data_IF_527759340561
#
_entry.id   IF_527759340561
#
_cell.length_a   1.000
_cell.length_b   1.000
_cell.length_c   1.000
_cell.angle_alpha   90.00
_cell.angle_beta   90.00
_cell.angle_gamma   90.00
#
_symmetry.space_group_name_H-M   'P 1'
#
loop_
_entity.id
_entity.type
_entity.pdbx_description
1 polymer ?
#
# COMPACT_ATOMS: atom_id res chain seq x y z
N UNK A 1 -14.21 -31.47 8.17
CA UNK A 1 -12.92 -30.91 7.79
C UNK A 1 -12.47 -29.78 8.59
N UNK A 2 -11.09 -30.78 9.24
CA UNK A 2 -10.56 -30.36 10.91
C UNK A 2 -9.74 -29.15 10.55
N UNK A 3 -9.47 -28.78 11.45
CA UNK A 3 -8.29 -27.09 11.57
C UNK A 3 -7.28 -27.40 11.05
N UNK A 4 -6.72 -28.49 11.14
CA UNK A 4 -4.80 -28.98 10.54
C UNK A 4 -5.32 -29.03 8.87
N UNK A 5 -6.40 -29.13 8.42
CA UNK A 5 -6.76 -28.82 7.11
C UNK A 5 -6.36 -27.35 6.69
N UNK A 6 -6.82 -26.89 7.47
CA UNK A 6 -7.09 -24.87 7.27
C UNK A 6 -5.76 -24.30 7.03
N UNK A 7 -4.95 -25.30 7.92
CA UNK A 7 -3.62 -24.48 8.46
C UNK A 7 -2.30 -25.01 7.05
N UNK A 8 -2.41 -26.36 6.67
CA UNK A 8 -1.72 -26.92 5.31
C UNK A 8 -2.30 -26.12 4.18
N UNK A 9 -3.31 -25.90 3.74
CA UNK A 9 -4.00 -25.02 3.01
C UNK A 9 -3.53 -23.52 2.90
N UNK A 10 -3.53 -22.84 3.90
CA UNK A 10 -3.07 -21.55 4.21
C UNK A 10 -1.39 -21.49 4.00
N UNK A 11 -0.79 -22.47 4.74
CA UNK A 11 0.77 -22.91 4.84
C UNK A 11 1.17 -22.69 2.77
N UNK A 12 0.25 -24.07 1.97
CA UNK A 12 0.53 -23.90 0.76
C UNK A 12 0.19 -22.54 -0.09
N UNK A 13 -0.89 -21.94 0.68
CA UNK A 13 -1.20 -20.46 -0.16
C UNK A 13 0.13 -19.22 -0.07
N UNK A 14 0.64 -19.80 1.35
CA UNK A 14 1.82 -18.44 1.83
C UNK A 14 3.20 -18.73 0.94
N UNK A 15 3.08 -20.23 1.20
CA UNK A 15 4.46 -20.83 0.09
C UNK A 15 4.41 -20.71 -1.31
N UNK A 16 3.61 -20.19 -2.23
CA UNK A 16 3.57 -20.55 -3.47
C UNK A 16 3.65 -18.96 -3.46
N UNK A 17 2.49 -18.04 -2.74
CA UNK A 17 2.80 -16.78 -2.95
C UNK A 17 4.37 -16.33 -2.74
N UNK A 18 4.75 -16.74 -1.76
CA UNK A 18 6.76 -17.00 -1.34
C UNK A 18 7.33 -16.83 -2.47
N UNK A 19 7.25 -18.63 -3.06
CA UNK A 19 7.91 -18.70 -4.14
C UNK A 19 7.54 -18.28 -5.85
N UNK A 20 6.49 -17.43 -5.44
CA UNK A 20 6.05 -16.71 -6.95
C UNK A 20 6.37 -15.43 -6.57
N UNK A 21 6.81 -15.06 -5.69
CA UNK A 21 6.89 -13.45 -5.23
C UNK A 21 8.16 -13.54 -4.76
N UNK A 22 9.01 -14.10 -4.07
CA UNK A 22 10.34 -14.00 -3.57
C UNK A 22 11.38 -14.60 -4.41
N UNK A 23 10.76 -15.68 -5.37
CA UNK A 23 11.81 -16.19 -6.29
C UNK A 23 11.76 -15.07 -7.49
N UNK A 24 11.17 -13.61 -7.66
CA UNK A 24 11.27 -12.86 -8.85
C UNK A 24 12.15 -11.72 -8.08
N UNK A 25 13.06 -12.16 -7.41
CA UNK A 25 13.80 -10.52 -6.99
C UNK A 25 15.07 -10.55 -7.78
N UNK A 26 14.66 -9.33 -8.42
CA UNK A 26 15.86 -9.77 -9.67
C UNK A 26 17.32 -8.63 -9.48
N UNK A 27 18.38 -9.30 -9.90
CA UNK A 27 19.66 -8.27 -9.17
C UNK A 27 19.16 -6.93 -9.33
N UNK A 28 20.13 -5.96 -8.07
CA UNK A 28 19.54 -4.34 -8.45
C UNK A 28 20.27 -3.84 -9.59
N UNK A 29 21.56 -4.17 -10.30
CA UNK A 29 21.94 -3.81 -10.96
C UNK A 29 21.61 -4.07 -12.48
N UNK A 30 20.69 -5.49 -12.61
CA UNK A 30 19.78 -5.11 -13.97
C UNK A 30 18.21 -4.02 -13.29
N UNK A 31 18.30 -4.13 -12.58
CA UNK A 31 17.07 -3.19 -12.56
C UNK A 31 17.84 -1.29 -12.77
N UNK A 32 19.10 -1.08 -12.07
CA UNK A 32 19.50 0.31 -12.26
C UNK A 32 20.69 0.15 -13.84
N UNK A 33 20.35 -0.65 -14.30
CA UNK A 33 20.83 -0.66 -15.86
C UNK A 33 20.74 0.28 -17.00
N UNK A 34 21.70 1.60 -16.35
CA UNK A 34 20.83 3.10 -17.13
C UNK A 34 21.50 3.02 -18.68
N UNK A 35 22.44 1.76 -19.21
CA UNK A 35 22.82 1.71 -20.32
C UNK A 35 21.76 1.63 -21.02
N UNK A 36 20.48 0.86 -20.48
CA UNK A 36 19.15 0.27 -21.13
C UNK A 36 18.29 1.37 -21.21
N UNK A 37 18.32 2.76 -20.46
CA UNK A 37 17.29 3.50 -20.93
C UNK A 37 17.43 4.60 -22.19
N UNK A 38 16.03 4.37 -22.65
CA UNK A 38 15.71 4.75 -24.21
C UNK A 38 14.89 5.72 -24.03
N UNK A 39 14.80 6.36 -25.34
CA UNK A 39 13.39 7.17 -25.10
C UNK A 39 12.34 6.27 -26.38
N UNK A 40 11.76 6.04 -25.23
CA UNK A 40 10.66 5.12 -26.16
C UNK A 40 9.83 6.24 -27.91
N UNK A 41 9.50 5.09 -28.77
CA UNK A 41 9.38 5.69 -30.46
C UNK A 41 8.18 6.80 -30.19
N UNK A 42 7.17 5.84 -29.55
CA UNK A 42 5.44 5.78 -29.85
C UNK A 42 5.15 5.58 -28.07
N UNK A 43 3.93 6.23 -27.78
CA UNK A 43 3.27 5.66 -26.66
C UNK A 43 2.97 4.49 -26.63
N UNK A 44 2.54 3.33 -27.86
CA UNK A 44 2.46 2.32 -28.20
C UNK A 44 3.94 2.07 -27.96
N UNK A 45 4.82 2.20 -27.91
CA UNK A 45 6.45 1.44 -27.50
C UNK A 45 6.51 1.90 -26.16
N UNK A 46 6.13 2.88 -25.49
CA UNK A 46 5.78 3.04 -24.37
C UNK A 46 4.88 2.11 -23.57
N UNK A 47 4.02 2.19 -23.54
CA UNK A 47 2.98 1.06 -23.00
C UNK A 47 3.38 -0.93 -23.31
N UNK A 48 3.96 -0.97 -24.77
CA UNK A 48 5.05 -2.49 -24.50
C UNK A 48 5.93 -2.76 -23.52
N UNK A 49 6.67 -1.75 -23.20
CA UNK A 49 8.00 -1.35 -22.46
C UNK A 49 7.54 -1.49 -20.73
N UNK A 50 6.69 -0.87 -20.64
CA UNK A 50 6.04 -0.42 -19.32
C UNK A 50 5.41 -1.95 -19.07
N UNK A 51 4.38 -2.65 -19.75
CA UNK A 51 3.76 -3.54 -19.71
C UNK A 51 4.48 -4.65 -19.11
N UNK A 52 5.66 -5.10 -19.73
CA UNK A 52 6.39 -5.94 -19.34
C UNK A 52 7.65 -5.84 -18.72
N UNK A 53 8.41 -4.94 -18.54
CA UNK A 53 8.96 -3.90 -17.37
C UNK A 53 8.45 -4.19 -15.78
N UNK A 54 7.04 -4.14 -15.61
CA UNK A 54 6.60 -3.94 -14.59
C UNK A 54 5.75 -5.48 -13.76
N UNK A 55 5.94 -6.36 -14.59
CA UNK A 55 5.56 -7.90 -14.51
C UNK A 55 7.23 -8.21 -14.13
N UNK A 56 8.25 -7.90 -15.22
CA UNK A 56 9.58 -8.87 -15.20
C UNK A 56 10.23 -7.95 -13.54
N UNK A 57 9.71 -6.86 -13.45
CA UNK A 57 10.64 -6.18 -12.32
C UNK A 57 9.61 -6.07 -10.88
N UNK A 58 8.73 -7.31 -10.98
CA UNK A 58 7.32 -6.77 -9.80
C UNK A 58 8.06 -6.48 -8.04
N UNK A 59 8.73 -7.54 -7.68
CA UNK A 59 9.25 -8.01 -6.54
C UNK A 59 10.47 -6.41 -6.11
N UNK A 60 10.96 -5.78 -7.40
CA UNK A 60 12.22 -4.46 -7.20
C UNK A 60 10.95 -3.93 -6.83
N UNK A 61 9.82 -3.49 -7.66
CA UNK A 61 8.74 -2.43 -7.28
C UNK A 61 7.75 -2.52 -5.98
N UNK A 62 7.76 -3.54 -5.55
CA UNK A 62 7.06 -3.67 -4.72
C UNK A 62 8.14 -3.11 -3.12
N UNK A 63 9.43 -3.41 -3.54
CA UNK A 63 10.09 -3.05 -2.07
C UNK A 63 10.32 -1.30 -2.12
N UNK A 64 10.35 -0.90 -3.65
CA UNK A 64 10.20 0.79 -3.79
C UNK A 64 9.09 1.39 -2.79
N UNK A 65 8.14 0.66 -3.30
CA UNK A 65 6.47 1.06 -2.53
C UNK A 65 6.46 0.88 -1.48
N UNK A 66 7.31 -0.42 -0.34
CA UNK A 66 7.34 -0.62 1.18
C UNK A 66 8.27 0.53 1.18
N UNK A 67 10.06 1.11 1.15
CA UNK A 67 10.16 2.24 1.60
C UNK A 67 9.67 3.18 1.33
N UNK A 68 9.07 3.72 0.06
CA UNK A 68 8.61 4.95 0.16
C UNK A 68 7.36 4.88 1.17
N UNK A 69 6.51 3.77 1.89
CA UNK A 69 5.65 3.59 2.54
C UNK A 69 5.69 4.06 4.10
N UNK A 70 7.30 3.15 4.60
CA UNK A 70 8.09 3.34 5.00
C UNK A 70 8.42 5.11 5.68
N UNK A 71 8.94 5.86 4.69
CA UNK A 71 9.72 6.92 4.65
C UNK A 71 8.46 7.80 4.53
N UNK A 72 6.78 7.61 4.32
CA UNK A 72 6.11 8.14 4.62
C UNK A 72 5.28 8.36 5.89
N UNK A 73 5.22 7.82 6.51
CA UNK A 73 5.46 6.48 7.80
C UNK A 73 6.43 7.65 9.07
N UNK A 74 7.03 7.55 8.72
CA UNK A 74 8.64 8.39 9.20
C UNK A 74 8.47 9.82 8.99
N UNK A 75 8.10 10.39 8.07
CA UNK A 75 7.54 12.01 8.02
C UNK A 75 6.41 12.46 8.32
N UNK A 76 5.53 11.24 9.10
CA UNK A 76 4.55 11.89 9.74
C UNK A 76 4.14 11.26 11.17
N UNK A 77 4.55 11.61 11.77
CA UNK A 77 4.73 10.88 13.00
C UNK A 77 3.11 11.36 13.86
N UNK A 78 2.73 11.96 13.04
CA UNK A 78 1.05 11.73 13.79
C UNK A 78 0.28 10.74 13.20
N UNK A 79 0.32 10.42 11.77
CA UNK A 79 0.14 9.56 11.44
C UNK A 79 0.40 8.05 12.26
N UNK A 80 1.39 7.88 12.22
CA UNK A 80 2.44 7.07 13.09
C UNK A 80 1.45 6.36 14.57
N UNK A 81 0.79 7.86 15.42
CA UNK A 81 0.33 7.73 16.59
C UNK A 81 -1.18 7.38 16.33
N UNK A 82 -1.53 7.99 15.33
CA UNK A 82 -3.14 7.70 14.53
C UNK A 82 -3.18 6.38 14.39
N UNK A 83 -2.52 5.95 13.73
CA UNK A 83 -2.27 4.33 13.20
C UNK A 83 -2.29 3.43 14.26
N UNK A 84 -1.31 3.88 15.72
CA UNK A 84 -1.06 3.05 16.94
C UNK A 84 -2.98 2.90 17.53
N UNK A 85 -2.87 4.17 17.30
CA UNK A 85 -4.35 4.33 18.46
C UNK A 85 -5.40 3.36 17.69
N UNK A 86 -5.62 3.23 16.39
CA UNK A 86 -6.45 2.73 15.65
C UNK A 86 -6.67 1.04 16.29
N UNK A 87 -5.37 1.12 15.27
CA UNK A 87 -4.87 -0.35 15.80
C UNK A 87 -5.41 -1.41 17.39
N UNK A 88 -4.86 -0.45 18.04
CA UNK A 88 -4.94 -0.31 20.01
C UNK A 88 -6.45 -0.32 20.03
N UNK A 89 -6.83 0.64 19.60
CA UNK A 89 -8.62 0.47 19.98
C UNK A 89 -9.26 -0.61 19.43
N UNK A 90 -9.00 -0.96 18.22
CA UNK A 90 -9.40 -2.02 17.46
C UNK A 90 -9.57 -3.75 18.26
N UNK A 91 -8.11 -3.20 18.85
CA UNK A 91 -7.77 -4.68 19.24
C UNK A 91 -8.55 -4.59 20.96
N UNK A 92 -8.62 -3.47 21.37
CA UNK A 92 -9.29 -3.04 22.62
C UNK A 92 -10.73 -3.81 22.84
N UNK A 93 -10.90 -3.30 21.51
CA UNK A 93 -12.66 -3.12 21.42
C UNK A 93 -12.73 -4.24 20.85
N UNK A 94 -12.08 -5.18 20.49
CA UNK A 94 -12.32 -7.00 19.72
C UNK A 94 -12.15 -7.37 20.86
N UNK A 95 -11.13 -7.22 22.47
CA UNK A 95 -11.18 -7.88 23.03
C UNK A 95 -11.77 -7.79 24.19
N UNK A 96 -12.46 -6.61 24.35
CA UNK A 96 -13.29 -6.38 25.88
C UNK A 96 -14.78 -6.07 25.65
N UNK A 97 -14.82 -6.25 24.43
CA UNK A 97 -16.56 -5.31 23.67
C UNK A 97 -17.26 -6.24 22.37
N UNK A 98 -16.77 -7.65 22.79
CA UNK A 98 -17.34 -8.63 21.69
C UNK A 98 -18.94 -8.21 21.13
N UNK A 99 -19.45 -8.15 22.91
CA UNK A 99 -21.22 -8.30 22.76
C UNK A 99 -21.74 -7.32 22.19
N UNK A 100 -22.89 -6.25 22.08
CA UNK A 100 -23.56 -5.51 21.77
C UNK A 100 -23.81 -4.88 23.41
N UNK A 101 -23.47 -3.61 23.88
CA UNK A 101 -23.66 -3.10 25.49
C UNK A 101 -25.18 -2.17 25.26
N UNK A 102 -25.56 -2.55 25.99
CA UNK A 102 -26.78 -1.24 26.31
C UNK A 102 -26.45 -0.63 27.49
N UNK A 103 -26.63 0.87 26.96
CA UNK A 103 -26.24 1.57 28.11
C UNK A 103 -27.06 2.91 27.38
N UNK A 104 -28.47 2.90 28.43
CA UNK A 104 -29.57 4.16 28.71
C UNK A 104 -30.37 3.61 28.42
N UNK A 105 -30.86 2.61 27.39
CA UNK A 105 -32.11 2.14 27.01
C UNK A 105 -31.73 2.10 25.33
N UNK A 106 -30.27 2.17 24.82
CA UNK A 106 -29.78 2.08 23.33
C UNK A 106 -28.75 1.17 23.30
N UNK A 107 -28.74 0.34 22.26
CA UNK A 107 -28.28 -0.76 22.04
C UNK A 107 -27.14 -0.23 21.40
N UNK A 108 -25.67 -0.21 21.93
CA UNK A 108 -24.01 0.23 21.06
C UNK A 108 -23.97 -1.26 20.42
N UNK A 109 -23.49 -1.10 19.39
CA UNK A 109 -23.14 -2.16 18.75
C UNK A 109 -21.52 -1.88 18.39
N UNK A 110 -20.73 -2.91 18.51
CA UNK A 110 -19.51 -2.69 18.27
C UNK A 110 -19.01 -1.62 17.01
N UNK A 111 -20.08 -1.94 16.00
CA UNK A 111 -19.93 -0.99 14.44
C UNK A 111 -19.49 0.77 15.32
N UNK A 112 -20.92 0.66 15.90
CA UNK A 112 -20.41 2.55 16.97
C UNK A 112 -19.37 2.96 17.34
N UNK A 113 -18.73 1.80 18.11
CA UNK A 113 -17.74 1.81 18.98
C UNK A 113 -16.38 1.88 17.86
N UNK A 114 -16.44 1.12 17.12
CA UNK A 114 -15.21 1.21 15.79
C UNK A 114 -15.53 2.95 15.12
N UNK A 115 -16.22 3.17 14.83
CA UNK A 115 -16.84 4.06 14.08
C UNK A 115 -16.58 5.84 15.08
N UNK A 116 -16.64 5.59 16.41
CA UNK A 116 -16.16 6.58 17.47
C UNK A 116 -14.84 6.72 17.67
N UNK A 117 -14.72 5.07 17.34
CA UNK A 117 -12.75 5.24 17.65
C UNK A 117 -12.05 6.11 16.56
N UNK A 118 -12.34 5.96 15.20
CA UNK A 118 -11.79 6.41 13.97
C UNK A 118 -12.25 7.95 13.91
N UNK A 119 -13.34 8.20 14.91
CA UNK A 119 -13.61 9.74 14.53
C UNK A 119 -12.61 10.28 15.85
N UNK A 120 -12.28 9.68 16.92
CA UNK A 120 -11.70 10.27 18.10
C UNK A 120 -9.95 10.10 17.44
N UNK A 121 -9.69 9.16 16.75
CA UNK A 121 -8.73 8.90 16.32
C UNK A 121 -7.83 10.16 15.00
N UNK A 122 -8.85 10.27 14.23
CA UNK A 122 -8.67 11.73 13.72
C UNK A 122 -8.67 12.94 14.42
N UNK A 123 -9.65 13.13 14.98
CA UNK A 123 -9.77 14.15 15.92
C UNK A 123 -8.46 14.36 16.67
N UNK A 124 -8.00 13.20 16.66
CA UNK A 124 -6.62 13.30 18.19
C UNK A 124 -5.56 13.77 16.76
N UNK A 125 -5.21 13.12 15.61
CA UNK A 125 -4.32 13.04 14.67
C UNK A 125 -4.29 14.51 14.53
N UNK A 126 -5.40 15.11 14.04
CA UNK A 126 -5.47 16.96 13.45
C UNK A 126 -4.82 17.74 14.70
N UNK A 127 -5.65 17.50 15.87
CA UNK A 127 -5.08 18.45 16.89
C UNK A 127 -3.72 18.36 17.00
N UNK A 128 -2.86 17.57 16.81
CA UNK A 128 -1.51 17.41 16.96
C UNK A 128 -0.88 18.24 15.64
N UNK A 129 -1.46 18.38 14.55
CA UNK A 129 -0.61 18.81 13.27
C UNK A 129 -0.46 20.25 13.37
N UNK A 130 -0.67 20.56 14.17
CA UNK A 130 -1.30 22.61 14.43
C UNK A 130 -2.16 23.59 13.87
N UNK A 131 -1.94 24.56 14.58
CA UNK A 131 -3.23 26.04 14.92
C UNK A 131 -3.45 26.30 13.35
N UNK A 132 -2.99 25.79 12.00
CA UNK A 132 -3.41 26.53 10.80
C UNK A 132 -4.75 25.94 10.35
N UNK A 133 -4.85 24.21 10.55
CA UNK A 133 -6.42 24.03 10.30
C UNK A 133 -7.49 24.09 11.69
N UNK A 134 -7.20 24.80 12.63
CA UNK A 134 -8.10 25.34 13.46
C UNK A 134 -8.74 26.24 13.23
N UNK A 135 -8.74 26.88 12.07
CA UNK A 135 -9.14 28.65 12.44
C UNK A 135 -10.34 28.27 10.91
N UNK A 136 -10.14 27.52 10.30
CA UNK A 136 -11.06 27.12 9.10
C UNK A 136 -12.65 26.69 9.28
N UNK A 137 -13.73 26.22 10.11
CA UNK A 137 -14.96 26.15 10.01
C UNK A 137 -15.97 25.50 9.39
N UNK A 138 -15.25 24.95 8.04
CA UNK A 138 -15.58 25.03 6.69
C UNK A 138 -15.66 23.16 6.18
N UNK A 139 -14.51 22.79 7.07
CA UNK A 139 -14.02 21.35 6.20
C UNK A 139 -13.83 20.24 6.68
N UNK A 140 -15.44 19.32 7.00
CA UNK A 140 -14.83 18.19 7.78
C UNK A 140 -14.22 17.21 6.50
N UNK A 141 -14.51 17.29 5.49
CA UNK A 141 -13.59 16.78 4.56
C UNK A 141 -11.87 16.83 3.96
N UNK A 142 -11.38 18.09 4.94
CA UNK A 142 -9.95 18.26 5.12
C UNK A 142 -9.59 17.28 6.46
N UNK A 143 -10.38 16.53 7.13
CA UNK A 143 -10.23 15.61 8.13
C UNK A 143 -10.02 14.08 7.87
N UNK A 144 -10.89 13.84 6.57
CA UNK A 144 -10.16 12.51 5.96
C UNK A 144 -9.02 13.17 5.29
N UNK A 145 -8.36 14.49 5.01
CA UNK A 145 -7.15 14.19 4.20
C UNK A 145 -6.26 13.88 4.51
N UNK A 146 -5.53 13.29 5.77
CA UNK A 146 -3.92 13.24 6.38
C UNK A 146 -3.97 12.35 5.99
N UNK A 147 -4.65 10.72 5.62
CA UNK A 147 -4.19 9.48 5.64
C UNK A 147 -4.57 9.52 4.29
N UNK A 148 -5.61 10.03 2.97
CA UNK A 148 -5.96 9.89 1.79
C UNK A 148 -5.31 10.86 1.31
N UNK A 149 -4.55 11.52 1.67
CA UNK A 149 -3.23 12.28 1.03
C UNK A 149 -1.94 11.63 1.15
N UNK A 150 -1.59 10.89 2.58
CA UNK A 150 -0.24 10.31 2.06
C UNK A 150 -0.83 8.82 1.77
N UNK A 151 -2.08 8.50 1.62
CA UNK A 151 -2.18 7.57 0.26
C UNK A 151 -1.79 7.54 -1.11
N UNK A 152 -2.97 8.99 -1.46
CA UNK A 152 -2.64 9.52 -2.94
C UNK A 152 -1.04 9.92 -3.15
N UNK A 153 -0.25 10.40 -2.36
CA UNK A 153 1.06 10.96 -2.50
C UNK A 153 1.76 9.39 -2.37
N UNK A 154 1.62 8.23 -1.65
CA UNK A 154 2.26 7.35 -2.11
C UNK A 154 2.20 6.69 -3.29
N UNK A 155 0.73 6.48 -4.40
CA UNK A 155 0.37 5.97 -5.18
C UNK A 155 0.96 6.91 -6.46
N UNK A 156 0.67 8.33 -6.53
CA UNK A 156 1.16 9.14 -7.28
C UNK A 156 3.28 9.15 -6.91
N UNK A 157 3.55 9.21 -5.99
CA UNK A 157 5.14 9.06 -6.73
C UNK A 157 5.83 7.49 -6.79
N UNK A 158 5.04 6.39 -6.22
CA UNK A 158 5.20 5.17 -6.78
C UNK A 158 5.03 5.38 -8.15
N UNK A 159 3.70 5.31 -8.70
CA UNK A 159 3.17 5.49 -10.20
C UNK A 159 4.55 6.48 -10.84
N UNK A 160 4.52 7.57 -10.75
CA UNK A 160 5.73 8.08 -11.40
C UNK A 160 7.08 7.58 -11.32
N UNK A 161 7.56 7.31 -9.92
CA UNK A 161 8.96 6.40 -9.98
C UNK A 161 8.85 4.73 -11.25
N UNK A 162 8.06 4.28 -10.81
CA UNK A 162 7.81 2.73 -11.81
C UNK A 162 7.36 3.07 -12.85
N UNK A 163 6.43 4.15 -13.50
CA UNK A 163 5.94 4.43 -14.89
C UNK A 163 7.41 4.64 -15.62
N UNK A 164 8.15 6.07 -15.11
CA UNK A 164 9.23 6.31 -15.17
C UNK A 164 10.58 5.35 -15.74
N UNK A 165 10.72 4.63 -14.77
CA UNK A 165 11.84 3.32 -14.58
C UNK A 165 11.31 2.32 -15.89
N UNK A 166 9.96 1.73 -15.66
CA UNK A 166 9.25 0.80 -16.60
C UNK A 166 9.03 1.24 -17.82
N UNK A 167 8.66 2.33 -18.06
CA UNK A 167 8.76 3.20 -19.47
C UNK A 167 9.74 3.38 -20.42
N UNK A 168 10.86 3.34 -19.80
CA UNK A 168 12.19 4.18 -20.51
C UNK A 168 13.30 3.11 -20.51
N UNK A 169 13.11 2.05 -19.55
CA UNK A 169 14.03 0.97 -19.69
C UNK A 169 13.54 0.13 -20.63
N UNK A 170 14.53 -0.22 -22.06
CA UNK A 170 14.15 -1.14 -22.69
C UNK A 170 14.27 -2.92 -22.04
N UNK A 171 13.11 -3.77 -22.69
CA UNK A 171 13.11 -5.06 -22.61
C UNK A 171 14.33 -5.77 -22.49
N UNK A 172 14.36 -6.28 -22.09
CA UNK A 172 15.95 -7.60 -22.27
C UNK A 172 15.37 -8.37 -22.81
N UNK A 173 16.59 -9.29 -23.78
CA UNK A 173 17.09 -9.85 -24.78
C UNK A 173 15.85 -11.28 -24.90
N UNK A 174 15.42 -11.49 -23.83
CA UNK A 174 14.56 -12.78 -23.00
C UNK A 174 12.76 -12.55 -23.57
N UNK A 175 12.84 -10.94 -23.75
CA UNK A 175 11.66 -10.28 -24.40
C UNK A 175 11.06 -11.17 -25.70
N UNK A 176 12.49 -10.74 -26.45
CA UNK A 176 12.74 -11.45 -27.86
C UNK A 176 12.44 -12.62 -28.06
N UNK A 177 13.17 -13.82 -27.28
CA UNK A 177 12.65 -14.92 -27.56
C UNK A 177 11.15 -15.27 -26.75
N UNK A 178 10.77 -14.83 -26.11
CA UNK A 178 9.17 -15.18 -25.65
C UNK A 178 8.36 -15.24 -26.95
N UNK A 179 8.47 -14.31 -27.89
CA UNK A 179 7.70 -14.26 -29.27
C UNK A 179 8.02 -15.04 -29.72
N UNK A 180 9.18 -15.83 -29.93
CA UNK A 180 9.25 -16.88 -30.76
C UNK A 180 8.81 -18.32 -30.74
N UNK A 181 8.98 -18.54 -29.33
CA UNK A 181 8.21 -19.76 -28.72
C UNK A 181 6.63 -20.15 -29.26
N UNK A 182 5.96 -19.23 -29.37
CA UNK A 182 4.83 -19.29 -29.88
C UNK A 182 4.36 -19.13 -31.27
N UNK A 183 5.32 -19.60 -32.20
CA UNK A 183 5.23 -19.48 -33.62
C UNK A 183 5.27 -21.16 -33.68
#
# INVERSE_FOLDING_TARGET
>A
MDMVGYLNTAQEHVRSLKETRLGAFRPVGEFFDVTRISRPKDWSDYMKRASYNIRYFSANYVIIIALLAVYSLITNPVLLIALGFLIGGFFLISRFVPEPIEFNGKTITPQNLYTTLFVIGTLLAASLRSALIRVLPGLPLLYFSAPFSTFFWLVGSSGCIIGAHAGFLEPGVESEYAGLETV
#
